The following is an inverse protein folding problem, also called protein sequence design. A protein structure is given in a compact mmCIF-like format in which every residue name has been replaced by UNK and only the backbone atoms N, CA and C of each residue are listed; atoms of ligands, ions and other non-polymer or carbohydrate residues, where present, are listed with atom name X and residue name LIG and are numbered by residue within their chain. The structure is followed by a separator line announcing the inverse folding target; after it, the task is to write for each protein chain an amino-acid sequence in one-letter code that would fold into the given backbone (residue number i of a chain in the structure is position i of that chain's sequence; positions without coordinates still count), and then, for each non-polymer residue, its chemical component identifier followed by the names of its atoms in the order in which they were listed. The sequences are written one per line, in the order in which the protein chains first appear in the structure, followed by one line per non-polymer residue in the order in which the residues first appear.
data_IF_208414122689
#
_entry.id   IF_208414122689
#
_cell.length_a   1.000
_cell.length_b   1.000
_cell.length_c   1.000
_cell.angle_alpha   90.00
_cell.angle_beta   90.00
_cell.angle_gamma   90.00
#
_symmetry.space_group_name_H-M   'P 1'
#
loop_
_entity.id
_entity.type
_entity.pdbx_description
1 polymer ?
#
# COMPACT_ATOMS: atom_id res chain seq x y z
N UNK A 1 11.62 -17.70 22.36
CA UNK A 1 12.47 -16.56 22.08
C UNK A 1 12.43 -15.71 21.08
N UNK A 2 12.57 -16.70 19.82
CA UNK A 2 12.68 -16.37 18.04
C UNK A 2 11.72 -14.72 17.88
N UNK A 3 10.34 -15.62 18.22
CA UNK A 3 9.26 -14.50 17.66
C UNK A 3 8.62 -13.34 17.79
N UNK A 4 9.67 -12.38 18.63
CA UNK A 4 9.87 -11.35 19.50
C UNK A 4 10.64 -10.47 18.55
N UNK A 5 11.82 -11.18 18.13
CA UNK A 5 12.58 -10.54 17.12
C UNK A 5 12.62 -10.22 15.33
N UNK A 6 11.40 -11.27 15.33
CA UNK A 6 11.08 -10.97 13.86
C UNK A 6 9.89 -9.77 13.94
N UNK A 7 8.83 -9.42 14.90
CA UNK A 7 8.52 -8.58 14.40
C UNK A 7 9.07 -7.09 15.05
N UNK A 8 10.10 -6.97 15.57
CA UNK A 8 10.78 -6.56 15.56
C UNK A 8 11.48 -5.62 14.34
N UNK A 9 11.61 -6.73 13.22
CA UNK A 9 12.32 -6.85 12.12
C UNK A 9 11.59 -5.73 10.91
N UNK A 10 10.19 -6.26 10.92
CA UNK A 10 9.35 -5.48 9.86
C UNK A 10 8.63 -4.80 10.62
N UNK A 11 8.77 -4.16 11.92
CA UNK A 11 7.85 -2.97 12.77
C UNK A 11 9.28 -2.09 12.02
N UNK A 12 10.94 -2.35 12.19
CA UNK A 12 11.70 -1.64 11.61
C UNK A 12 11.81 -1.19 9.95
N UNK A 13 11.18 -2.14 9.64
CA UNK A 13 11.42 -1.68 8.14
C UNK A 13 10.41 -0.87 7.66
N UNK A 14 9.32 -0.82 8.83
CA UNK A 14 7.76 0.25 8.35
C UNK A 14 8.68 1.38 8.64
N UNK A 15 8.94 1.49 9.97
CA UNK A 15 9.27 2.71 10.64
C UNK A 15 10.31 3.57 9.86
N UNK A 16 11.15 2.79 9.51
CA UNK A 16 12.57 3.37 8.45
C UNK A 16 11.56 3.91 7.28
N UNK A 17 10.60 3.18 6.62
CA UNK A 17 9.92 3.82 5.54
C UNK A 17 9.19 4.87 5.79
N UNK A 18 8.61 5.14 6.96
CA UNK A 18 7.82 6.27 7.19
C UNK A 18 8.38 7.50 7.10
N UNK A 19 9.78 7.40 7.63
CA UNK A 19 10.73 8.09 8.02
C UNK A 19 11.05 8.45 6.62
N UNK A 20 11.38 7.88 5.34
CA UNK A 20 11.93 8.41 3.99
C UNK A 20 10.67 8.68 3.13
N UNK A 21 9.42 8.26 3.61
CA UNK A 21 8.11 9.04 2.76
C UNK A 21 7.90 10.43 3.50
N UNK A 22 8.76 10.92 4.81
CA UNK A 22 8.70 12.40 4.97
C UNK A 22 9.47 13.23 4.49
N UNK A 23 10.90 12.26 4.05
CA UNK A 23 12.22 13.12 3.61
C UNK A 23 11.50 13.25 2.44
N UNK A 24 11.02 12.06 1.50
CA UNK A 24 10.79 12.47 -0.05
C UNK A 24 9.63 13.67 -0.14
N UNK A 25 8.90 13.63 0.37
CA UNK A 25 7.93 14.67 0.57
C UNK A 25 8.24 15.97 0.92
N UNK A 26 9.56 16.30 1.49
CA UNK A 26 9.70 17.40 1.77
C UNK A 26 10.88 17.57 0.51
N UNK A 27 11.07 16.81 -0.03
CA UNK A 27 11.98 16.76 -1.27
C UNK A 27 11.53 17.46 -2.42
N UNK A 28 10.37 16.95 -2.53
CA UNK A 28 9.70 16.83 -3.68
C UNK A 28 8.77 18.21 -3.70
N UNK A 29 8.58 18.99 -2.16
CA UNK A 29 7.90 20.22 -2.39
C UNK A 29 8.90 21.51 -2.35
N UNK A 30 10.29 20.88 -2.26
CA UNK A 30 11.50 21.99 -3.00
C UNK A 30 11.51 21.52 -4.14
N UNK A 31 11.67 20.76 -4.87
CA UNK A 31 11.61 20.79 -6.09
C UNK A 31 10.44 21.31 -7.24
N UNK A 32 9.38 21.09 -6.46
CA UNK A 32 8.29 21.92 -6.93
C UNK A 32 7.73 23.69 -6.68
N UNK A 33 8.99 23.64 -5.96
CA UNK A 33 8.44 25.10 -5.58
C UNK A 33 9.75 26.03 -5.97
N UNK A 34 10.89 25.30 -6.10
CA UNK A 34 12.13 26.16 -6.83
C UNK A 34 12.45 25.83 -8.07
N UNK A 35 11.93 24.90 -8.88
CA UNK A 35 12.74 24.35 -10.13
C UNK A 35 11.37 23.72 -10.54
N UNK A 36 10.09 24.23 -10.69
CA UNK A 36 8.82 23.75 -11.19
C UNK A 36 9.04 23.63 -12.13
N UNK A 37 9.61 23.96 -13.59
CA UNK A 37 9.92 23.59 -14.94
C UNK A 37 11.24 23.39 -15.29
N UNK A 38 11.67 22.57 -14.31
CA UNK A 38 13.53 21.81 -14.61
C UNK A 38 12.91 20.87 -14.84
N UNK A 39 12.36 19.80 -15.94
CA UNK A 39 11.84 18.42 -16.09
C UNK A 39 13.34 17.77 -15.53
N UNK A 40 14.44 17.42 -15.62
CA UNK A 40 15.26 16.68 -15.07
C UNK A 40 15.32 16.66 -13.96
N UNK A 41 14.86 18.03 -13.27
CA UNK A 41 15.28 17.47 -11.71
C UNK A 41 13.66 16.82 -11.13
N UNK A 42 13.03 17.35 -12.10
CA UNK A 42 10.88 16.86 -11.59
C UNK A 42 11.30 15.09 -11.86
N UNK A 43 11.57 14.43 -13.43
CA UNK A 43 12.55 13.38 -13.40
C UNK A 43 13.10 12.72 -12.25
N UNK A 44 14.57 13.34 -12.16
CA UNK A 44 15.12 12.74 -10.83
C UNK A 44 14.15 12.21 -9.82
N UNK A 45 13.85 13.71 -8.79
CA UNK A 45 12.71 12.80 -7.97
C UNK A 45 12.02 11.89 -7.65
N UNK A 46 11.45 11.92 -9.10
CA UNK A 46 10.18 10.61 -9.09
C UNK A 46 11.04 9.51 -9.68
N UNK A 47 11.92 9.37 -10.10
CA UNK A 47 12.81 8.02 -10.27
C UNK A 47 13.32 7.68 -9.06
N UNK A 48 14.01 8.58 -7.78
CA UNK A 48 14.40 8.38 -6.85
C UNK A 48 12.74 7.95 -5.86
N UNK A 49 11.94 8.15 -6.28
CA UNK A 49 10.89 7.64 -5.12
C UNK A 49 10.29 6.42 -5.80
N UNK A 50 10.23 6.37 -6.84
CA UNK A 50 10.50 4.57 -7.57
C UNK A 50 11.12 3.63 -6.70
N UNK A 51 12.35 4.30 -7.16
CA UNK A 51 13.33 3.11 -6.63
C UNK A 51 13.30 3.13 -4.52
N UNK A 52 12.79 4.15 -4.15
CA UNK A 52 12.63 3.99 -2.89
C UNK A 52 11.35 3.21 -2.26
N UNK A 53 10.39 3.02 -3.14
CA UNK A 53 9.08 2.16 -3.12
C UNK A 53 9.64 0.66 -3.28
N UNK A 54 10.03 0.41 -5.16
CA UNK A 54 10.47 -0.82 -4.87
C UNK A 54 11.59 -1.12 -4.00
N UNK A 55 12.46 -0.67 -3.26
CA UNK A 55 13.29 -1.21 -2.50
C UNK A 55 12.51 -1.44 -0.86
N UNK A 56 11.46 -1.02 -0.58
CA UNK A 56 10.77 -0.97 0.81
C UNK A 56 9.96 -2.38 0.29
N UNK A 57 9.41 -2.44 -0.92
CA UNK A 57 8.59 -3.82 -1.08
C UNK A 57 8.99 -5.06 -1.60
N UNK A 58 10.68 -4.66 -1.74
CA UNK A 58 11.76 -5.91 -1.65
C UNK A 58 11.99 -6.83 -0.66
N UNK A 59 12.08 -5.39 0.33
CA UNK A 59 12.86 -6.08 1.94
C UNK A 59 11.30 -6.68 2.58
N UNK A 60 10.07 -5.96 2.05
CA UNK A 60 8.89 -6.39 2.43
C UNK A 60 8.26 -7.89 2.67
N UNK A 61 9.17 -8.31 1.02
CA UNK A 61 8.38 -9.11 0.24
C UNK A 61 9.90 -10.53 1.00
N UNK A 62 10.65 -10.09 1.28
CA UNK A 62 11.55 -11.13 1.82
C UNK A 62 11.49 -11.18 3.25
N UNK A 63 10.81 -10.29 3.97
CA UNK A 63 10.69 -10.58 4.75
C UNK A 63 9.10 -11.73 5.62
N UNK A 64 8.37 -11.52 4.13
CA UNK A 64 6.76 -12.26 3.99
C UNK A 64 7.38 -13.75 3.85
N UNK A 65 8.11 -14.02 3.31
CA UNK A 65 8.47 -15.56 3.01
C UNK A 65 8.00 -16.22 4.09
N UNK A 66 8.48 -16.13 5.65
CA UNK A 66 8.63 -16.90 6.56
C UNK A 66 7.13 -16.34 7.92
N UNK A 67 6.56 -15.30 7.89
CA UNK A 67 5.77 -13.73 8.53
C UNK A 67 4.30 -13.39 7.35
N UNK A 68 4.19 -13.64 6.54
CA UNK A 68 3.40 -13.37 5.67
C UNK A 68 2.15 -12.67 6.32
N UNK A 69 1.35 -13.47 7.93
CA UNK A 69 -0.03 -13.03 8.83
C UNK A 69 0.73 -11.94 9.58
N UNK A 70 1.70 -11.93 9.89
CA UNK A 70 1.85 -10.79 10.81
C UNK A 70 1.79 -8.80 9.70
N UNK A 71 2.03 -9.27 8.74
CA UNK A 71 2.19 -8.18 7.46
C UNK A 71 0.68 -7.84 7.18
N UNK A 72 -0.39 -9.00 7.44
CA UNK A 72 -1.75 -9.00 6.94
C UNK A 72 -2.73 -8.55 8.39
N UNK A 73 -1.84 -8.32 9.47
CA UNK A 73 -2.63 -7.86 10.33
C UNK A 73 -1.35 -6.87 11.27
N UNK A 74 -0.91 -5.87 11.09
CA UNK A 74 0.44 -5.22 11.69
C UNK A 74 -0.01 -4.66 12.45
N UNK A 75 0.57 -5.10 14.00
CA UNK A 75 0.67 -4.68 15.34
C UNK A 75 1.06 -3.25 15.45
N UNK A 76 1.73 -2.66 14.46
CA UNK A 76 2.78 -1.47 14.31
C UNK A 76 0.97 -0.16 13.97
N UNK A 77 0.28 -1.00 13.02
CA UNK A 77 -0.77 0.19 12.32
C UNK A 77 -1.67 0.72 13.39
N UNK A 78 -2.14 1.91 13.19
CA UNK A 78 -3.21 2.28 13.87
C UNK A 78 -4.63 1.44 13.54
N UNK A 79 -5.65 1.80 14.19
CA UNK A 79 -7.26 1.13 14.31
C UNK A 79 -7.64 1.18 12.75
N UNK A 80 -7.81 2.22 12.47
CA UNK A 80 -7.67 2.65 11.75
C UNK A 80 -7.26 2.73 10.21
N UNK A 81 -6.29 2.71 10.02
CA UNK A 81 -5.01 2.24 9.23
C UNK A 81 -5.11 0.86 8.47
N UNK A 82 -5.12 -0.24 9.42
CA UNK A 82 -5.50 -1.52 9.28
C UNK A 82 -7.00 -1.46 8.73
N UNK A 83 -8.12 -0.33 9.09
CA UNK A 83 -9.54 -0.98 8.37
C UNK A 83 -9.52 -0.33 7.05
N UNK A 84 -8.44 0.07 6.18
CA UNK A 84 -7.95 0.65 4.70
C UNK A 84 -6.69 -0.71 3.94
N UNK A 85 -6.41 -1.50 5.06
CA UNK A 85 -5.51 -2.24 4.39
C UNK A 85 -6.38 -3.06 3.79
N UNK A 86 -6.09 -3.16 2.37
CA UNK A 86 -5.97 -4.76 1.51
C UNK A 86 -5.02 -5.56 1.78
N UNK A 87 -4.02 -5.93 1.21
CA UNK A 87 -2.85 -6.72 1.30
C UNK A 87 -1.71 -5.97 1.58
N UNK A 88 -1.84 -5.91 2.43
CA UNK A 88 -0.41 -5.21 3.14
C UNK A 88 0.00 -3.67 2.98
N UNK A 89 -1.41 -2.74 2.44
CA UNK A 89 -1.10 -1.62 2.03
C UNK A 89 -2.94 -1.57 1.29
N UNK A 90 -2.40 0.02 0.69
CA UNK A 90 -3.58 0.62 0.26
C UNK A 90 -3.70 -0.21 -1.02
N UNK A 91 -5.24 -0.49 -1.55
CA UNK A 91 -5.89 -0.86 -2.77
C UNK A 91 -5.49 -0.11 -3.95
N UNK A 92 -4.43 -0.42 -4.82
CA UNK A 92 -4.22 0.37 -6.02
C UNK A 92 -5.06 1.76 -6.90
N UNK A 93 -6.34 1.18 -6.65
CA UNK A 93 -7.36 1.86 -7.41
C UNK A 93 -7.79 3.54 -6.61
N UNK A 94 -7.39 3.28 -5.02
CA UNK A 94 -7.29 4.13 -4.65
C UNK A 94 -6.01 5.36 -4.98
N UNK A 95 -5.29 4.99 -5.59
CA UNK A 95 -4.21 5.56 -6.25
C UNK A 95 -4.94 6.56 -7.59
N UNK A 96 -5.67 5.80 -8.54
CA UNK A 96 -6.36 6.29 -9.38
C UNK A 96 -7.50 7.37 -9.18
N UNK A 97 -8.07 6.97 -8.34
CA UNK A 97 -9.30 7.71 -7.35
C UNK A 97 -8.69 9.07 -6.76
N UNK A 98 -7.61 8.98 -6.43
CA UNK A 98 -7.00 10.34 -5.97
C UNK A 98 -6.59 11.10 -7.08
N UNK A 99 -6.72 10.89 -8.22
CA UNK A 99 -6.13 11.61 -9.39
C UNK A 99 -7.53 12.25 -9.75
N UNK A 100 -8.48 11.09 -10.21
CA UNK A 100 -9.84 11.86 -10.20
C UNK A 100 -10.23 12.57 -9.06
N UNK A 101 -10.32 12.69 -7.83
CA UNK A 101 -10.36 13.44 -6.48
C UNK A 101 -9.71 15.01 -6.82
N UNK A 102 -8.20 14.99 -7.04
CA UNK A 102 -7.56 16.11 -7.18
C UNK A 102 -8.08 16.55 -8.90
N UNK A 103 -8.32 16.21 -9.45
CA UNK A 103 -9.12 16.87 -10.84
C UNK A 103 -10.56 17.84 -11.17
N UNK A 104 -11.23 17.02 -10.11
CA UNK A 104 -12.02 17.31 -9.64
C UNK A 104 -12.77 18.96 -9.28
N UNK A 105 -11.90 18.23 -7.74
CA UNK A 105 -11.65 19.13 -6.40
C UNK A 105 -11.08 20.31 -6.69
N UNK A 106 -9.84 20.52 -7.49
CA UNK A 106 -9.54 21.51 -7.87
C UNK A 106 -9.32 22.32 -8.66
N UNK A 107 -10.62 22.16 -9.87
CA UNK A 107 -10.98 22.77 -10.97
C UNK A 107 -12.42 23.66 -10.45
N UNK A 108 -12.81 23.42 -9.43
CA UNK A 108 -14.15 24.45 -8.64
C UNK A 108 -13.27 24.85 -7.83
N UNK A 109 -12.10 25.28 -7.49
CA UNK A 109 -11.68 26.24 -6.36
C UNK A 109 -10.71 26.76 -7.49
N UNK A 110 -9.99 26.55 -8.73
CA UNK A 110 -9.64 27.68 -9.66
C UNK A 110 -10.02 27.67 -11.37
N UNK A 111 -11.67 27.33 -11.11
CA UNK A 111 -12.63 27.41 -12.37
C UNK A 111 -12.28 29.26 -12.27
N UNK A 112 -12.42 30.31 -11.50
CA UNK A 112 -12.07 31.58 -11.71
C UNK A 112 -10.97 31.49 -12.95
N UNK A 113 -10.04 31.45 -11.98
CA UNK A 113 -8.13 31.35 -12.87
C UNK A 113 -8.46 30.96 -14.41
N UNK A 114 -8.78 29.64 -14.63
CA UNK A 114 -9.25 28.66 -15.65
C UNK A 114 -9.62 29.76 -17.03
N UNK A 115 -10.98 30.28 -16.50
CA UNK A 115 -11.74 31.02 -17.26
C UNK A 115 -11.09 32.20 -17.67
N UNK A 116 -9.87 32.66 -17.10
CA UNK A 116 -8.70 33.85 -17.26
C UNK A 116 -8.22 33.97 -17.91
N UNK A 117 -7.79 32.09 -18.45
CA UNK A 117 -7.23 31.56 -19.59
C UNK A 117 -5.41 31.30 -18.92
N UNK A 118 -5.22 31.48 -17.74
CA UNK A 118 -4.54 31.00 -16.96
C UNK A 118 -4.01 29.85 -16.88
N UNK A 119 -3.20 28.79 -17.78
CA UNK A 119 -2.94 27.40 -17.96
C UNK A 119 -1.57 27.62 -17.33
N UNK A 120 -1.49 26.57 -15.96
CA UNK A 120 -0.51 26.64 -15.09
C UNK A 120 0.12 24.81 -15.48
N UNK A 121 -0.50 24.14 -16.29
CA UNK A 121 0.16 22.13 -17.21
C UNK A 121 0.37 21.97 -15.41
N UNK A 122 -0.63 22.08 -14.75
CA UNK A 122 -0.68 20.94 -13.17
C UNK A 122 -1.67 20.09 -13.06
N UNK A 123 -1.78 19.06 -12.55
CA UNK A 123 -2.77 18.23 -12.41
C UNK A 123 -3.86 18.38 -12.43
N UNK A 124 -4.21 19.82 -12.10
CA UNK A 124 -5.83 20.04 -12.70
C UNK A 124 -6.13 20.02 -13.59
N UNK A 125 -5.18 20.48 -14.82
CA UNK A 125 -5.04 20.20 -15.97
C UNK A 125 -4.93 19.02 -16.68
N UNK A 126 -5.44 18.04 -16.77
CA UNK A 126 -5.22 16.72 -17.40
C UNK A 126 -6.05 16.45 -18.91
N UNK A 127 -4.89 16.34 -20.12
CA UNK A 127 -5.65 16.72 -21.35
C UNK A 127 -6.58 15.48 -21.33
N UNK A 128 -7.74 15.22 -22.64
CA UNK A 128 -8.81 14.46 -22.72
C UNK A 128 -8.43 12.94 -22.91
N UNK A 129 -7.01 13.04 -23.54
CA UNK A 129 -6.17 12.17 -23.27
C UNK A 129 -5.60 11.02 -22.43
N UNK A 130 -4.63 11.76 -21.75
CA UNK A 130 -4.51 11.67 -20.22
C UNK A 130 -5.83 11.07 -19.75
N UNK A 131 -6.93 11.36 -19.44
CA UNK A 131 -7.98 10.47 -19.18
C UNK A 131 -8.58 10.30 -19.65
N UNK A 132 -8.80 9.64 -20.83
CA UNK A 132 -9.05 8.77 -21.67
C UNK A 132 -8.11 7.08 -20.95
N UNK A 133 -6.89 7.30 -20.80
CA UNK A 133 -5.83 5.98 -20.46
C UNK A 133 -5.62 5.89 -18.91
N UNK A 134 -6.00 7.16 -18.04
CA UNK A 134 -6.26 6.80 -16.85
C UNK A 134 -7.13 5.79 -16.45
N UNK A 135 -8.71 6.12 -17.36
CA UNK A 135 -10.07 5.37 -17.46
C UNK A 135 -9.54 3.55 -17.83
N UNK A 136 -8.26 3.88 -18.65
CA UNK A 136 -8.03 2.82 -18.98
C UNK A 136 -7.50 1.29 -18.20
N UNK A 137 -6.15 2.47 -17.52
CA UNK A 137 -5.33 1.86 -16.41
C UNK A 137 -6.38 1.77 -15.06
N UNK A 138 -7.53 2.39 -15.02
CA UNK A 138 -8.40 1.96 -14.37
C UNK A 138 -9.24 0.69 -14.42
N UNK A 139 -9.78 0.38 -15.20
CA UNK A 139 -10.55 -0.88 -15.96
C UNK A 139 -9.36 -1.99 -15.57
N UNK A 140 -8.12 -2.19 -16.31
CA UNK A 140 -7.05 -3.28 -15.92
C UNK A 140 -6.81 -3.35 -14.46
N UNK A 141 -6.32 -2.22 -13.46
CA UNK A 141 -6.05 -2.16 -12.19
C UNK A 141 -7.17 -2.85 -11.33
N UNK A 142 -8.61 -2.29 -11.69
CA UNK A 142 -9.88 -3.38 -11.08
C UNK A 142 -10.24 -4.40 -11.39
N UNK A 143 -9.61 -5.20 -12.71
CA UNK A 143 -9.90 -6.52 -13.41
C UNK A 143 -8.50 -7.33 -12.29
N UNK A 144 -7.59 -7.12 -11.86
CA UNK A 144 -6.20 -7.57 -11.33
C UNK A 144 -6.46 -7.60 -9.78
N UNK A 145 -6.93 -6.32 -9.47
CA UNK A 145 -7.59 -6.37 -7.64
C UNK A 145 -8.31 -7.06 -7.65
N UNK A 146 -9.92 -7.66 -8.42
CA UNK A 146 -10.64 -8.86 -8.36
C UNK A 146 -9.94 -10.17 -8.25
N UNK A 147 -9.38 -10.21 -9.00
CA UNK A 147 -8.04 -11.58 -9.67
C UNK A 147 -7.89 -11.34 -8.02
N UNK A 148 -6.77 -11.19 -7.87
CA UNK A 148 -6.08 -10.94 -6.43
C UNK A 148 -6.77 -11.44 -5.27
N UNK A 149 -8.66 -10.64 -5.29
CA UNK A 149 -9.17 -10.75 -4.11
C UNK A 149 -9.66 -11.97 -4.18
N UNK A 150 -10.31 -12.49 -5.06
CA UNK A 150 -11.02 -13.91 -5.29
C UNK A 150 -9.98 -15.20 -4.79
N UNK A 151 -8.60 -14.95 -5.17
CA UNK A 151 -7.40 -15.95 -4.73
C UNK A 151 -7.57 -15.65 -3.44
N UNK A 152 -7.41 -14.47 -2.74
CA UNK A 152 -7.30 -14.22 -1.25
C UNK A 152 -8.48 -15.22 -0.70
N UNK A 153 -10.22 -14.76 -1.00
CA UNK A 153 -10.69 -15.89 -0.68
C UNK A 153 -10.94 -16.97 -0.73
N UNK A 154 -10.50 -17.71 -1.48
CA UNK A 154 -10.24 -19.06 -1.74
C UNK A 154 -8.97 -19.37 -0.83
N UNK A 155 -7.88 -18.73 -0.33
CA UNK A 155 -6.97 -18.91 0.60
C UNK A 155 -7.67 -19.30 2.07
N UNK A 156 -8.82 -18.13 2.34
CA UNK A 156 -9.54 -18.29 3.43
C UNK A 156 -10.52 -19.55 3.81
N UNK A 157 -10.90 -19.81 2.46
CA UNK A 157 -12.19 -21.13 2.55
C UNK A 157 -11.04 -22.45 2.94
N UNK A 158 -9.94 -22.09 2.32
CA UNK A 158 -8.92 -23.56 2.41
C UNK A 158 -8.80 -24.19 3.80
N UNK A 159 -8.68 -23.05 4.35
CA UNK A 159 -8.43 -23.17 6.39
C UNK A 159 -9.51 -24.21 6.59
N UNK A 160 -11.09 -24.71 6.08
CA UNK A 160 -11.88 -25.51 6.46
C UNK A 160 -10.99 -26.71 5.62
N UNK A 161 -10.45 -27.04 4.50
CA UNK A 161 -9.93 -28.04 3.85
C UNK A 161 -8.20 -28.61 4.76
N UNK A 162 -7.76 -27.86 5.67
CA UNK A 162 -6.88 -27.95 6.73
C UNK A 162 -6.65 -29.13 7.73
N UNK A 163 -5.84 -29.80 7.74
CA UNK A 163 -5.54 -30.66 9.15
C UNK A 163 -6.28 -30.10 10.14
N UNK A 164 -6.31 -28.80 10.56
CA UNK A 164 -7.09 -28.37 11.50
C UNK A 164 -8.21 -28.44 11.43
N UNK A 165 -9.32 -29.30 10.80
CA UNK A 165 -10.64 -29.61 10.96
C UNK A 165 -10.80 -30.93 11.58
N UNK A 166 -9.80 -31.45 11.25
CA UNK A 166 -10.00 -32.62 12.39
C UNK A 166 -9.34 -32.72 13.79
N UNK A 167 -9.24 -31.16 14.16
CA UNK A 167 -9.81 -30.72 15.71
C UNK A 167 -11.22 -30.53 15.99
N UNK A 168 -12.24 -30.29 15.02
CA UNK A 168 -13.44 -30.07 14.83
C UNK A 168 -14.19 -30.75 14.73
N UNK A 169 -13.38 -32.38 14.49
CA UNK A 169 -14.75 -33.37 13.65
C UNK A 169 -14.57 -34.43 15.14
N UNK A 170 -13.45 -34.22 16.19
CA UNK A 170 -13.10 -35.61 17.02
C UNK A 170 -13.59 -35.33 18.31
N UNK A 171 -14.81 -36.01 18.92
CA UNK A 171 -15.40 -35.95 19.92
C UNK A 171 -14.73 -36.74 20.70
N UNK A 172 -13.15 -37.35 20.86
CA UNK A 172 -12.65 -38.55 21.78
C UNK A 172 -10.72 -37.66 22.02
N UNK A 173 -11.08 -37.55 23.18
CA UNK A 173 -9.25 -37.10 23.32
C UNK A 173 -8.55 -37.94 22.53
N UNK A 174 -7.68 -36.72 21.46
CA UNK A 174 -6.48 -37.12 20.69
C UNK A 174 -5.70 -35.71 21.56
N UNK A 175 -5.05 -37.42 22.16
CA UNK A 175 -3.43 -36.84 22.59
C UNK A 175 -2.83 -36.41 21.10
N UNK A 176 -2.59 -35.01 21.00
CA UNK A 176 -1.29 -34.50 20.42
C UNK A 176 -0.13 -34.90 20.22
N UNK A 177 -0.21 -35.98 19.14
CA UNK A 177 0.87 -36.76 18.94
C UNK A 177 2.03 -35.37 18.15
N UNK A 178 2.99 -35.85 18.27
CA UNK A 178 4.34 -34.92 17.68
C UNK A 178 4.03 -34.75 16.13
N UNK A 179 3.87 -35.76 15.44
CA UNK A 179 3.39 -36.00 14.14
C UNK A 179 2.11 -35.09 13.73
N UNK A 180 1.41 -34.85 14.71
CA UNK A 180 -0.05 -33.97 14.33
C UNK A 180 0.31 -32.65 14.30
N UNK A 181 1.34 -32.20 15.50
CA UNK A 181 1.61 -30.79 15.27
C UNK A 181 2.46 -30.74 14.29
N UNK A 182 3.32 -31.20 13.97
CA UNK A 182 4.35 -31.44 12.74
C UNK A 182 3.62 -31.10 11.36
N UNK A 183 2.35 -31.90 10.89
CA UNK A 183 1.19 -31.66 9.61
C UNK A 183 0.61 -30.57 9.87
N UNK A 184 0.21 -29.74 11.21
CA UNK A 184 -0.37 -28.83 11.06
C UNK A 184 0.44 -27.48 11.02
N UNK A 185 1.79 -27.60 11.68
CA UNK A 185 2.81 -26.34 11.20
C UNK A 185 3.52 -26.45 9.74
N UNK A 186 3.16 -27.64 9.12
CA UNK A 186 3.31 -27.86 7.85
C UNK A 186 2.38 -26.76 6.74
N UNK A 187 0.93 -27.40 7.42
CA UNK A 187 0.04 -26.91 6.63
C UNK A 187 0.57 -25.30 6.63
N UNK A 188 0.46 -24.96 8.39
CA UNK A 188 0.45 -23.08 8.43
C UNK A 188 1.61 -22.94 7.75
N UNK A 189 2.60 -23.29 7.72
CA UNK A 189 4.00 -22.84 6.70
C UNK A 189 3.21 -22.98 5.15
N UNK A 190 2.69 -23.16 5.12
CA UNK A 190 2.18 -23.76 3.36
C UNK A 190 1.17 -22.19 2.93
N UNK A 191 0.20 -22.34 4.21
CA UNK A 191 -0.68 -21.27 3.77
C UNK A 191 0.26 -19.93 4.25
N UNK A 192 1.13 -19.71 5.01
CA UNK A 192 1.74 -18.02 4.88
C UNK A 192 2.58 -18.34 3.75
N UNK A 193 3.62 -19.10 3.25
CA UNK A 193 3.90 -18.88 1.85
C UNK A 193 2.87 -18.50 0.75
N UNK A 194 1.80 -18.94 0.59
CA UNK A 194 0.48 -18.62 -0.21
C UNK A 194 0.23 -17.22 0.06
N UNK A 195 -0.48 -16.67 1.43
CA UNK A 195 -0.44 -15.38 1.64
C UNK A 195 0.77 -14.13 1.56
N UNK A 196 2.18 -14.76 1.69
CA UNK A 196 3.16 -13.87 1.21
C UNK A 196 3.22 -13.89 -0.44
N UNK A 197 2.84 -14.84 -1.37
CA UNK A 197 2.84 -14.34 -2.49
C UNK A 197 1.33 -13.97 -3.04
N UNK A 198 0.60 -13.60 -2.21
CA UNK A 198 -0.63 -12.73 -2.49
C UNK A 198 -0.10 -11.35 -2.53
N UNK A 199 0.48 -10.93 -1.05
CA UNK A 199 1.10 -9.91 -0.96
C UNK A 199 2.00 -9.24 -2.19
N UNK A 200 3.46 -10.07 -2.58
CA UNK A 200 4.15 -9.89 -3.80
C UNK A 200 3.38 -9.70 -4.99
N UNK A 201 2.53 -10.19 -5.31
CA UNK A 201 1.75 -9.89 -6.66
C UNK A 201 0.33 -8.54 -6.31
N UNK A 202 0.38 -8.05 -4.94
CA UNK A 202 -0.27 -6.69 -4.85
C UNK A 202 0.71 -5.71 -4.98
N UNK A 203 2.12 -5.97 -4.29
CA UNK A 203 2.55 -4.99 -4.31
C UNK A 203 3.47 -5.35 -5.81
N UNK A 204 3.27 -5.71 -6.78
CA UNK A 204 3.72 -5.42 -8.30
C UNK A 204 2.38 -4.60 -8.38
N UNK A 205 1.44 -4.84 -8.07
CA UNK A 205 0.12 -4.25 -9.18
C UNK A 205 0.21 -2.81 -8.53
N UNK A 206 0.72 -2.56 -7.00
CA UNK A 206 0.69 -1.15 -6.87
C UNK A 206 1.60 -0.22 -7.26
N UNK A 207 3.19 -1.25 -7.35
CA UNK A 207 3.92 -0.69 -8.42
C UNK A 207 4.10 -0.44 -9.70
N UNK A 208 2.86 -1.11 -10.66
CA UNK A 208 3.02 -1.14 -11.89
C UNK A 208 1.87 0.01 -12.14
N UNK A 209 0.70 0.45 -10.89
CA UNK A 209 -0.21 1.35 -11.25
C UNK A 209 0.58 2.79 -11.27
N UNK A 210 1.35 2.90 -9.94
CA UNK A 210 1.50 3.54 -9.71
C UNK A 210 2.92 4.56 -11.03
N UNK A 211 3.52 3.60 -11.68
CA UNK A 211 4.30 3.80 -13.01
C UNK A 211 3.60 4.35 -13.94
N UNK A 212 2.98 3.42 -14.34
CA UNK A 212 1.64 3.80 -15.43
C UNK A 212 0.89 5.31 -15.32
N UNK A 213 1.15 5.49 -14.07
CA UNK A 213 0.26 6.69 -13.77
C UNK A 213 1.38 7.95 -13.98
N UNK A 214 2.24 8.23 -13.67
CA UNK A 214 3.40 8.46 -13.75
C UNK A 214 3.29 8.32 -15.53
N UNK A 215 3.66 7.39 -15.65
CA UNK A 215 4.34 7.76 -17.51
C UNK A 215 3.04 8.42 -18.51
N UNK A 216 1.93 8.63 -17.75
CA UNK A 216 0.34 9.21 -18.07
C UNK A 216 0.82 10.61 -18.01
N UNK A 217 1.42 11.02 -17.07
CA UNK A 217 1.51 12.55 -16.76
C UNK A 217 2.59 12.95 -17.13
N UNK A 218 2.63 14.39 -17.39
CA UNK A 218 3.71 15.33 -17.45
C UNK A 218 4.91 15.08 -16.29
N UNK A 219 6.41 15.39 -15.90
CA UNK A 219 6.65 14.97 -14.77
C UNK A 219 6.47 16.07 -13.62
N UNK A 220 5.76 17.44 -13.70
CA UNK A 220 4.95 18.14 -13.28
C UNK A 220 3.74 17.54 -12.45
N UNK A 221 2.95 16.90 -13.50
CA UNK A 221 1.63 16.44 -12.83
C UNK A 221 1.91 15.24 -12.17
N UNK A 222 3.16 14.68 -12.68
CA UNK A 222 3.79 13.35 -11.83
C UNK A 222 4.28 13.75 -10.46
N UNK A 223 4.91 15.22 -9.95
CA UNK A 223 5.21 15.13 -8.53
C UNK A 223 4.20 16.01 -7.74
N UNK A 224 3.10 16.78 -9.07
CA UNK A 224 1.81 17.26 -8.08
C UNK A 224 1.08 15.93 -7.41
N UNK A 225 0.76 14.49 -7.69
CA UNK A 225 0.47 13.88 -7.49
C UNK A 225 1.16 12.98 -6.77
N UNK A 226 1.97 13.01 -6.43
CA UNK A 226 3.09 12.00 -5.68
C UNK A 226 2.98 12.71 -4.72
N UNK A 227 2.96 14.31 -4.53
CA UNK A 227 3.32 15.40 -3.30
C UNK A 227 1.54 15.12 -2.35
N UNK A 228 0.42 14.87 -3.44
CA UNK A 228 -0.80 14.71 -2.70
C UNK A 228 -1.21 13.44 -1.87
N UNK A 229 -0.53 12.23 -2.73
CA UNK A 229 -0.19 11.14 -2.24
C UNK A 229 0.00 10.37 -0.78
N UNK A 230 1.72 11.04 -1.10
CA UNK A 230 2.15 11.14 0.76
C UNK A 230 1.52 11.86 1.34
N UNK A 231 0.97 13.14 1.30
CA UNK A 231 0.58 13.71 1.70
C UNK A 231 -1.00 13.17 2.49
N UNK A 232 -1.47 12.58 1.90
CA UNK A 232 -2.89 11.80 2.50
C UNK A 232 -2.49 10.42 3.14
N UNK A 233 -1.10 9.71 2.84
CA UNK A 233 -0.50 8.48 3.44
C UNK A 233 0.05 9.01 4.97
N UNK A 234 0.86 10.30 5.04
CA UNK A 234 1.09 10.70 6.22
C UNK A 234 -0.16 11.43 7.28
N UNK A 235 -0.89 12.25 6.52
CA UNK A 235 -2.25 12.28 7.60
C UNK A 235 -2.83 10.93 8.21
N UNK A 236 -3.01 10.14 6.97
CA UNK A 236 -3.94 9.22 7.44
C UNK A 236 -3.32 8.54 8.61
N UNK A 237 -1.90 8.59 8.72
CA UNK A 237 -0.67 7.76 9.93
C UNK A 237 -1.56 8.98 11.44
N UNK A 238 -1.33 10.01 10.86
CA UNK A 238 -1.23 10.66 12.14
C UNK A 238 -2.35 11.30 12.84
N UNK A 239 -3.50 10.89 12.06
CA UNK A 239 -4.74 10.97 12.53
C UNK A 239 -5.35 9.42 13.10
N UNK A 240 -4.62 8.68 12.67
CA UNK A 240 -5.36 7.52 13.26
C UNK A 240 -4.46 7.18 14.75
N UNK A 241 -3.21 8.00 14.81
CA UNK A 241 -2.39 7.83 16.21
C UNK A 241 -3.50 8.53 16.97
N UNK A 242 -3.49 9.96 16.66
CA UNK A 242 -4.58 10.37 17.43
C UNK A 242 -5.68 10.26 17.65
N UNK A 243 -6.45 9.28 16.82
CA UNK A 243 -7.69 8.56 17.56
C UNK A 243 -7.65 7.48 18.20
N UNK A 244 -6.94 6.79 17.93
CA UNK A 244 -6.22 5.31 19.01
C UNK A 244 -5.95 6.37 20.65
N UNK A 245 -5.04 7.23 20.33
CA UNK A 245 -5.19 7.71 21.78
C UNK A 245 -6.38 8.61 22.56
N UNK A 246 -7.18 9.16 21.89
CA UNK A 246 -8.15 9.55 22.31
C UNK A 246 -9.38 8.40 22.92
N UNK A 247 -9.40 7.41 21.95
CA UNK A 247 -10.26 6.15 22.85
C UNK A 247 -9.65 5.00 23.44
N UNK A 248 -8.18 5.29 24.14
CA UNK A 248 -7.80 4.54 24.82
C UNK A 248 -7.03 3.16 24.55
N UNK A 249 -7.01 3.22 23.04
CA UNK A 249 -6.00 2.23 22.50
C UNK A 249 -4.78 2.56 22.62
N UNK A 250 -4.09 2.13 23.88
CA UNK A 250 -2.82 2.56 23.96
C UNK A 250 -1.97 0.97 23.57
N UNK A 251 -1.51 1.18 22.07
CA UNK A 251 -0.50 -0.36 22.24
C UNK A 251 0.38 -0.11 23.01
N UNK A 252 0.52 -0.57 24.29
CA UNK A 252 1.21 -1.27 24.92
C UNK A 252 2.21 -1.98 24.22
N UNK A 253 3.32 -1.53 23.13
CA UNK A 253 4.79 -2.53 22.88
C UNK A 253 4.90 -2.47 24.25
N UNK A 254 5.14 -3.44 25.14
CA UNK A 254 6.59 -3.90 26.12
C UNK A 254 7.41 -4.66 25.01
#
# INVERSE_FOLDING_TARGET
MASSSDQVQILECYQNWMIEQQQLLQELLQVRSQKPNDEQELCCIIEKLIKHFQEYTNRRAQLAVDKASSIFSPMWCTSIENSYLWFGGCRPSLLIQLVYTLCGSQLESQLSEHLQGVRRGNLVELSADQLSRVSELRCSTIREEQRLSRRMAGLQENIADSPLTRFASNNSDVIETESHIEQVDQALDSHSKDLASVLVDSDKLRMNTLKELIGIFTPLQAVDFLIAGKKLHLCMHQWGQRRDHLHGHRKTLR
#
